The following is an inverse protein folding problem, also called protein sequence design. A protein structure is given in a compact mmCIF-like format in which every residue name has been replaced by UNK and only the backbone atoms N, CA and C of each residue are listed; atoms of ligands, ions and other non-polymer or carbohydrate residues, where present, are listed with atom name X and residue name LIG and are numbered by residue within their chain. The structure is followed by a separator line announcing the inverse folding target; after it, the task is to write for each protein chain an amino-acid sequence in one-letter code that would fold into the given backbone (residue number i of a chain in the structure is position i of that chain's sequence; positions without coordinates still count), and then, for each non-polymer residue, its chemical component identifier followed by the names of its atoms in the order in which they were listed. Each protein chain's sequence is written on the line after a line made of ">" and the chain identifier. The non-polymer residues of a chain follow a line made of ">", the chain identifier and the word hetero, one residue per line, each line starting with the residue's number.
data_IF_675019623928
#
_entry.id   IF_675019623928
#
_cell.length_a   1.000
_cell.length_b   1.000
_cell.length_c   1.000
_cell.angle_alpha   90.00
_cell.angle_beta   90.00
_cell.angle_gamma   90.00
#
_symmetry.space_group_name_H-M   'P 1'
#
loop_
_entity.id
_entity.type
_entity.pdbx_description
1 polymer ?
#
# COMPACT_ATOMS: atom_id res chain seq x y z
N UNK A 1 4.01 -4.98 11.60
CA UNK A 1 3.21 -6.46 11.67
C UNK A 1 4.52 -7.57 11.67
N UNK A 2 4.44 -8.38 12.35
CA UNK A 2 5.69 -9.60 12.92
C UNK A 2 5.25 -10.59 11.71
N UNK A 3 3.95 -11.02 11.26
CA UNK A 3 3.68 -11.59 9.97
C UNK A 3 4.34 -11.65 9.03
N UNK A 4 4.92 -10.44 8.54
CA UNK A 4 5.44 -10.01 7.15
C UNK A 4 6.77 -9.80 7.02
N UNK A 5 7.81 -10.78 6.86
CA UNK A 5 8.92 -10.76 6.84
C UNK A 5 9.69 -9.81 6.03
N UNK A 6 9.37 -9.58 4.46
CA UNK A 6 9.40 -8.24 4.40
C UNK A 6 9.85 -6.66 4.88
N UNK A 7 8.04 -6.48 5.36
CA UNK A 7 8.38 -5.43 5.95
C UNK A 7 8.98 -5.41 7.38
N UNK A 8 8.79 -6.35 7.99
CA UNK A 8 10.42 -6.33 9.30
C UNK A 8 11.53 -6.32 9.15
N UNK A 9 12.09 -6.78 7.56
CA UNK A 9 13.50 -6.64 6.88
C UNK A 9 13.74 -5.12 6.12
N UNK A 10 12.49 -4.42 6.32
CA UNK A 10 12.85 -2.96 5.90
C UNK A 10 12.44 -2.67 6.77
N UNK A 11 12.10 -2.44 7.98
CA UNK A 11 12.13 -1.77 9.27
C UNK A 11 13.42 -1.75 9.56
N UNK A 12 14.01 -2.90 9.38
CA UNK A 12 15.57 -2.91 10.13
C UNK A 12 16.62 -2.05 9.22
N UNK A 13 16.42 -2.43 7.95
CA UNK A 13 17.48 -0.96 7.45
C UNK A 13 16.82 0.23 7.53
N UNK A 14 15.71 0.78 7.78
CA UNK A 14 15.33 2.28 8.36
C UNK A 14 15.97 2.82 9.29
N UNK A 15 16.11 2.19 10.35
CA UNK A 15 16.68 2.09 11.67
C UNK A 15 17.92 2.24 11.35
N UNK A 16 18.76 1.62 10.55
CA UNK A 16 19.75 2.01 10.21
C UNK A 16 20.51 3.21 9.59
N UNK A 17 19.64 3.29 8.46
CA UNK A 17 19.67 4.98 7.69
C UNK A 17 19.71 5.96 8.76
N UNK A 18 18.41 5.84 9.34
CA UNK A 18 17.80 6.94 10.65
C UNK A 18 19.14 6.85 11.21
N UNK A 19 19.65 5.82 12.13
CA UNK A 19 20.39 5.93 12.63
C UNK A 19 22.24 7.17 12.17
N UNK A 20 22.11 6.88 10.80
CA UNK A 20 23.64 7.22 10.08
C UNK A 20 23.00 9.06 9.83
N UNK A 21 21.98 9.48 10.45
CA UNK A 21 21.78 11.05 10.14
C UNK A 21 21.18 11.88 11.45
N UNK A 22 21.41 10.43 12.55
CA UNK A 22 21.65 10.86 14.07
C UNK A 22 20.13 10.82 14.76
N UNK A 23 19.13 9.66 14.01
CA UNK A 23 17.68 9.80 14.61
C UNK A 23 17.66 8.39 14.79
N UNK A 24 17.31 8.42 16.35
CA UNK A 24 17.47 6.62 17.03
C UNK A 24 15.94 5.92 16.59
N UNK A 25 15.89 5.14 16.15
CA UNK A 25 14.52 4.20 16.10
C UNK A 25 14.57 2.89 16.69
N UNK A 26 13.28 2.55 17.11
CA UNK A 26 13.64 0.99 17.60
C UNK A 26 11.98 0.49 16.69
N UNK A 27 12.04 -0.39 17.06
CA UNK A 27 11.70 -1.95 16.46
C UNK A 27 10.47 -1.96 17.33
N UNK A 28 9.23 -1.96 17.57
CA UNK A 28 8.15 -2.47 17.77
C UNK A 28 7.19 -3.43 17.06
N UNK A 29 7.87 -5.00 16.93
CA UNK A 29 6.55 -5.88 16.23
C UNK A 29 5.73 -6.38 17.01
N UNK A 30 4.82 -6.49 16.38
CA UNK A 30 3.30 -6.79 16.93
C UNK A 30 3.07 -7.97 15.98
N UNK A 31 1.76 -8.34 16.51
CA UNK A 31 0.73 -9.49 15.70
C UNK A 31 -0.15 -8.20 14.92
N UNK A 32 -0.52 -9.37 13.97
CA UNK A 32 -1.53 -8.53 13.12
C UNK A 32 -3.04 -8.10 13.75
N UNK A 33 -3.39 -8.79 14.93
CA UNK A 33 -4.59 -8.02 15.55
C UNK A 33 -4.72 -7.04 16.59
N UNK A 34 -3.37 -7.26 16.95
CA UNK A 34 -2.62 -5.82 17.81
C UNK A 34 -2.37 -4.50 16.58
N UNK A 35 -1.95 -4.96 15.47
CA UNK A 35 -1.45 -3.86 14.80
C UNK A 35 -2.75 -3.32 14.02
N UNK A 36 -4.08 -4.51 13.59
CA UNK A 36 -5.13 -4.09 13.16
C UNK A 36 -6.17 -2.66 14.17
N UNK A 37 -5.74 -2.79 15.30
CA UNK A 37 -6.46 -2.36 16.80
C UNK A 37 -5.54 -1.02 17.09
N UNK A 38 -4.30 -1.27 17.44
CA UNK A 38 -3.90 -0.43 17.67
C UNK A 38 -3.62 0.93 16.20
N UNK A 39 -2.59 0.74 15.36
CA UNK A 39 -2.01 0.76 14.52
C UNK A 39 -3.34 1.56 13.62
N UNK A 40 -3.93 0.55 13.23
CA UNK A 40 -4.42 0.78 11.71
C UNK A 40 -6.04 1.53 12.16
N UNK A 41 -6.88 1.00 13.57
CA UNK A 41 -8.24 1.75 14.24
C UNK A 41 -7.26 2.82 15.15
N UNK A 42 -7.05 2.39 15.59
CA UNK A 42 -6.54 3.60 17.07
C UNK A 42 -5.88 4.74 16.70
N UNK A 43 -4.69 4.08 15.74
CA UNK A 43 -3.71 5.23 14.96
C UNK A 43 -2.62 5.69 16.06
N UNK A 44 -2.36 4.45 16.96
CA UNK A 44 -1.21 5.10 17.93
C UNK A 44 -0.20 4.09 17.90
N UNK A 45 0.52 5.08 16.93
CA UNK A 45 1.58 5.05 16.81
C UNK A 45 2.92 6.09 15.62
N UNK A 46 4.14 6.08 15.84
CA UNK A 46 4.89 7.15 15.36
C UNK A 46 5.41 7.14 13.77
N UNK A 47 5.77 5.62 14.16
CA UNK A 47 5.83 5.17 12.23
C UNK A 47 5.61 3.63 12.03
N UNK A 48 5.18 3.29 10.80
CA UNK A 48 4.90 1.85 10.89
C UNK A 48 5.34 1.41 9.20
N UNK A 49 5.55 0.07 9.27
CA UNK A 49 5.90 -0.14 7.75
C UNK A 49 4.98 -1.45 7.60
N UNK A 50 4.16 -1.01 6.23
CA UNK A 50 2.95 -1.94 5.80
C UNK A 50 2.91 -2.24 4.30
N UNK A 51 2.35 -3.19 4.03
CA UNK A 51 1.62 -2.89 2.38
C UNK A 51 0.55 -2.70 2.39
N UNK A 52 0.09 -2.20 1.04
CA UNK A 52 -1.25 -2.12 0.69
C UNK A 52 -1.73 -2.59 -0.35
N UNK A 53 -2.69 -3.42 -0.45
CA UNK A 53 -3.49 -3.83 -1.90
C UNK A 53 -4.67 -2.73 -1.77
N UNK A 54 -5.23 -3.19 -3.15
CA UNK A 54 -6.45 -2.54 -3.08
C UNK A 54 -7.41 -4.00 -3.57
N UNK A 55 -8.86 -3.74 -3.09
CA UNK A 55 -9.74 -4.82 -3.65
C UNK A 55 -10.33 -4.46 -5.32
N UNK A 56 -10.28 -3.51 -5.36
CA UNK A 56 -10.05 -2.85 -6.56
C UNK A 56 -8.95 -2.02 -7.31
N UNK A 57 -8.15 -2.28 -8.14
CA UNK A 57 -7.17 -1.90 -8.83
C UNK A 57 -7.24 -0.88 -9.37
N UNK A 58 -7.58 0.27 -8.91
CA UNK A 58 -7.94 1.69 -9.39
C UNK A 58 -6.96 2.57 -8.17
N UNK A 59 -6.50 3.59 -9.11
CA UNK A 59 -6.19 4.74 -8.47
C UNK A 59 -7.05 5.04 -7.40
N UNK A 60 -8.16 5.56 -7.99
CA UNK A 60 -9.57 5.95 -6.88
C UNK A 60 -9.37 5.28 -5.39
N UNK A 61 -9.50 3.87 -5.47
CA UNK A 61 -9.59 2.59 -4.43
C UNK A 61 -8.03 3.13 -3.37
N UNK A 62 -7.49 3.23 -4.23
CA UNK A 62 -6.02 3.68 -3.54
C UNK A 62 -5.91 4.81 -2.58
N UNK A 63 -5.99 5.64 -3.51
CA UNK A 63 -6.02 7.34 -3.33
C UNK A 63 -6.83 7.93 -2.32
N UNK A 64 -7.84 6.95 -2.33
CA UNK A 64 -9.16 7.30 -1.02
C UNK A 64 -8.82 7.26 0.07
N UNK A 65 -7.85 6.26 0.46
CA UNK A 65 -6.99 6.11 1.90
C UNK A 65 -6.46 7.63 2.69
N UNK A 66 -6.28 8.45 1.92
CA UNK A 66 -5.06 9.20 1.94
C UNK A 66 -6.32 11.14 2.44
N UNK A 67 -7.52 10.87 1.98
CA UNK A 67 -8.66 11.83 2.15
C UNK A 67 -8.97 12.10 3.58
N UNK A 68 -8.94 13.34 3.64
CA UNK A 68 -9.44 13.45 5.46
C UNK A 68 -10.07 12.82 5.77
N UNK A 69 -11.02 13.39 4.90
CA UNK A 69 -12.81 12.20 6.06
C UNK A 69 -12.53 10.82 5.60
N UNK A 70 -12.02 9.91 5.20
CA UNK A 70 -11.67 8.57 4.74
C UNK A 70 -11.33 8.00 6.77
N UNK A 71 -12.37 6.82 6.40
CA UNK A 71 -12.44 6.15 7.10
C UNK A 71 -10.88 4.75 7.17
N UNK A 72 -10.88 5.16 6.21
CA UNK A 72 -9.38 4.31 5.55
C UNK A 72 -8.00 5.01 5.91
N UNK A 73 -7.96 6.52 6.52
CA UNK A 73 -6.95 7.51 6.21
C UNK A 73 -6.29 6.78 7.91
N UNK A 74 -5.24 5.96 7.87
CA UNK A 74 -4.50 5.57 9.22
C UNK A 74 -3.21 6.47 8.71
N UNK A 75 -3.48 7.18 8.40
CA UNK A 75 -2.33 7.97 8.03
C UNK A 75 -2.34 9.43 8.94
N UNK A 76 -3.03 10.09 9.58
CA UNK A 76 -3.42 10.69 10.03
C UNK A 76 -2.88 12.25 8.75
N UNK A 77 -2.83 11.84 7.58
CA UNK A 77 -2.78 12.86 6.19
C UNK A 77 -4.13 13.87 6.27
N UNK A 78 -3.64 15.10 6.05
CA UNK A 78 -4.84 15.86 5.90
C UNK A 78 -4.36 17.15 5.29
N UNK A 79 -4.72 17.29 3.71
CA UNK A 79 -4.51 17.89 3.23
C UNK A 79 -5.53 18.93 1.88
N UNK A 80 -5.96 19.88 1.96
CA UNK A 80 -6.75 20.46 1.27
C UNK A 80 -6.89 20.26 -0.09
N UNK A 81 -6.01 20.44 -0.78
CA UNK A 81 -5.52 20.64 -1.78
C UNK A 81 -6.03 19.18 -2.47
N UNK A 82 -5.07 18.41 -2.05
CA UNK A 82 -5.29 16.74 -1.88
C UNK A 82 -7.02 16.13 -2.07
N UNK A 83 -7.69 16.67 -1.21
CA UNK A 83 -9.05 16.35 -0.92
C UNK A 83 -9.90 16.69 -2.19
N UNK A 84 -9.01 18.07 -2.70
CA UNK A 84 -10.11 18.80 -3.63
C UNK A 84 -9.85 18.10 -5.50
N UNK A 85 -8.36 17.86 -5.29
CA UNK A 85 -8.21 17.07 -6.44
C UNK A 85 -8.99 16.09 -6.45
N UNK A 86 -8.75 15.34 -5.45
CA UNK A 86 -9.54 13.81 -5.63
C UNK A 86 -10.63 13.79 -5.96
N UNK A 87 -11.65 15.10 -5.28
CA UNK A 87 -13.08 15.30 -5.24
C UNK A 87 -13.21 15.23 -6.99
N UNK A 88 -12.53 16.38 -7.09
CA UNK A 88 -12.43 16.69 -8.77
C UNK A 88 -12.36 14.76 -10.15
N UNK A 89 -10.85 14.50 -9.58
CA UNK A 89 -10.85 13.14 -10.07
C UNK A 89 -11.97 12.22 -10.05
N UNK A 90 -12.92 12.42 -9.33
CA UNK A 90 -13.84 11.13 -8.75
C UNK A 90 -15.40 11.78 -9.39
N UNK A 91 -15.40 13.02 -9.47
CA UNK A 91 -16.14 13.68 -10.49
C UNK A 91 -16.21 13.13 -11.89
N UNK A 92 -15.06 13.66 -12.43
CA UNK A 92 -14.98 13.27 -14.03
C UNK A 92 -15.14 11.97 -14.42
N UNK A 93 -15.95 12.14 -15.74
CA UNK A 93 -16.45 11.26 -16.44
C UNK A 93 -15.58 10.91 -17.72
N UNK A 94 -14.52 11.74 -18.32
CA UNK A 94 -13.63 11.62 -19.06
C UNK A 94 -12.30 10.82 -18.18
N UNK A 95 -12.01 9.55 -18.94
CA UNK A 95 -11.14 8.95 -18.28
C UNK A 95 -9.85 9.81 -18.53
N UNK A 96 -9.35 10.36 -19.58
CA UNK A 96 -8.33 10.94 -19.78
C UNK A 96 -7.66 12.26 -18.83
N UNK A 97 -8.91 12.78 -18.21
CA UNK A 97 -9.22 14.39 -17.56
C UNK A 97 -8.92 13.50 -16.07
N UNK A 98 -9.84 12.64 -15.43
CA UNK A 98 -9.78 11.76 -14.03
C UNK A 98 -8.06 11.34 -14.19
N UNK A 99 -7.99 10.65 -14.86
CA UNK A 99 -6.13 9.91 -14.73
C UNK A 99 -5.22 11.33 -14.70
N UNK A 100 -5.12 12.04 -15.29
CA UNK A 100 -4.21 13.19 -15.02
C UNK A 100 -4.32 13.90 -13.64
N UNK A 101 -6.07 14.13 -12.77
CA UNK A 101 -6.20 14.62 -11.52
C UNK A 101 -5.76 13.54 -10.39
N UNK A 102 -5.82 12.42 -10.78
CA UNK A 102 -5.26 11.08 -10.16
C UNK A 102 -3.75 11.46 -9.95
N UNK A 103 -3.11 11.46 -10.75
CA UNK A 103 -1.72 11.68 -10.86
C UNK A 103 -1.02 13.10 -10.36
N UNK A 104 -1.97 14.00 -10.48
CA UNK A 104 -1.98 15.32 -9.87
C UNK A 104 -1.73 14.76 -8.05
N UNK A 105 -2.71 14.05 -7.73
CA UNK A 105 -3.09 13.38 -6.47
C UNK A 105 -1.84 12.79 -6.11
N UNK A 106 -1.02 11.84 -6.64
CA UNK A 106 0.06 11.47 -6.55
C UNK A 106 1.56 12.25 -6.55
N UNK A 107 1.13 13.18 -7.09
CA UNK A 107 2.42 14.50 -7.04
C UNK A 107 2.19 15.16 -5.41
N UNK A 108 1.13 15.20 -5.25
CA UNK A 108 0.95 15.98 -3.84
C UNK A 108 1.14 14.76 -2.80
N UNK A 109 1.03 13.75 -2.80
CA UNK A 109 1.45 13.02 -1.38
C UNK A 109 3.08 12.84 -1.20
N UNK A 110 3.88 12.78 -2.74
CA UNK A 110 4.89 12.51 -3.04
C UNK A 110 5.94 14.06 -2.13
N UNK A 111 4.96 15.52 -3.24
CA UNK A 111 5.62 16.49 -2.54
C UNK A 111 5.77 16.96 -1.03
N UNK A 112 4.41 16.57 -0.27
CA UNK A 112 3.94 16.56 0.83
C UNK A 112 4.70 15.42 1.96
N UNK A 113 5.54 14.53 1.78
CA UNK A 113 6.08 13.61 2.22
C UNK A 113 5.24 12.22 2.83
N UNK A 114 4.06 12.52 2.55
CA UNK A 114 2.83 11.64 3.36
C UNK A 114 3.15 10.39 3.60
N UNK A 115 4.21 9.54 2.16
CA UNK A 115 4.74 8.24 3.17
C UNK A 115 6.07 8.46 2.68
N UNK A 116 6.68 7.38 2.89
CA UNK A 116 7.84 6.71 2.21
C UNK A 116 7.52 5.46 1.70
N UNK A 117 7.21 5.43 -0.05
CA UNK A 117 7.57 4.47 -1.03
C UNK A 117 8.36 3.81 -1.52
N UNK A 118 8.33 2.29 -0.95
CA UNK A 118 9.64 1.78 -0.62
C UNK A 118 9.64 0.88 -2.30
N UNK A 119 9.01 -0.11 -1.91
CA UNK A 119 8.99 -0.44 -3.20
C UNK A 119 7.66 -1.27 -3.58
N UNK A 120 7.03 -1.70 -4.77
CA UNK A 120 6.31 -2.86 -5.01
C UNK A 120 6.59 -4.54 -4.96
N UNK A 121 6.16 -5.12 -4.32
CA UNK A 121 6.86 -6.53 -4.16
C UNK A 121 6.19 -7.40 -4.85
N UNK A 122 7.20 -7.99 -5.71
CA UNK A 122 7.22 -8.94 -6.72
C UNK A 122 6.42 -10.19 -6.29
N UNK A 123 5.03 -10.96 -6.47
CA UNK A 123 5.26 -11.97 -6.04
C UNK A 123 5.43 -13.07 -6.94
N UNK A 124 5.69 -14.06 -5.91
CA UNK A 124 6.71 -15.17 -6.58
C UNK A 124 5.27 -16.67 -6.38
N UNK A 125 5.21 -17.31 -7.25
CA UNK A 125 4.44 -18.78 -7.03
C UNK A 125 5.43 -19.77 -7.32
N UNK A 126 5.57 -21.17 -6.47
CA UNK A 126 6.41 -22.48 -6.68
C UNK A 126 5.19 -22.93 -7.30
N UNK A 127 5.01 -23.66 -8.25
CA UNK A 127 4.53 -24.82 -8.61
C UNK A 127 5.03 -26.04 -9.09
N UNK A 128 4.75 -27.18 -9.23
CA UNK A 128 5.13 -28.47 -9.43
C UNK A 128 5.52 -28.54 -11.09
N UNK A 129 6.44 -28.72 -10.97
CA UNK A 129 6.92 -29.12 -12.68
C UNK A 129 6.35 -29.83 -14.00
N UNK A 130 5.55 -30.47 -13.30
CA UNK A 130 4.73 -31.34 -13.85
C UNK A 130 3.53 -30.32 -14.30
N UNK A 131 3.05 -29.32 -13.75
CA UNK A 131 1.93 -28.38 -14.15
C UNK A 131 2.50 -27.18 -14.87
N UNK A 132 1.21 -26.44 -15.54
CA UNK A 132 1.57 -25.18 -16.24
C UNK A 132 0.10 -25.16 -16.13
N UNK A 133 -0.06 -23.78 -17.19
CA UNK A 133 -1.33 -22.70 -17.18
C UNK A 133 -1.38 -21.99 -15.70
N UNK A 134 -0.50 -21.43 -15.14
CA UNK A 134 -0.81 -20.79 -14.06
C UNK A 134 -0.43 -19.35 -14.47
N UNK A 135 -1.53 -18.52 -14.12
CA UNK A 135 -1.51 -17.44 -14.35
C UNK A 135 -1.09 -16.15 -13.08
N UNK A 136 -0.58 -15.05 -13.29
CA UNK A 136 -0.67 -14.39 -12.32
C UNK A 136 -1.98 -12.84 -12.24
N UNK A 137 -2.57 -13.05 -11.20
CA UNK A 137 -4.00 -11.96 -11.44
C UNK A 137 -3.45 -10.74 -10.32
N UNK A 138 -4.07 -9.77 -10.81
CA UNK A 138 -3.53 -8.37 -9.98
C UNK A 138 -4.41 -8.37 -8.83
N UNK A 139 -5.36 -9.39 -8.33
CA UNK A 139 -6.29 -9.16 -7.73
C UNK A 139 -6.28 -10.74 -6.54
N UNK A 140 -6.73 -11.24 -5.67
CA UNK A 140 -6.65 -11.98 -5.14
C UNK A 140 -7.27 -12.85 -5.53
N UNK A 141 -7.91 -12.97 -6.56
CA UNK A 141 -9.45 -13.83 -6.96
C UNK A 141 -8.05 -14.73 -8.36
N UNK A 142 -7.74 -15.87 -7.79
CA UNK A 142 -6.85 -16.71 -8.82
C UNK A 142 -8.21 -17.88 -9.46
N UNK A 143 -7.94 -18.00 -11.41
CA UNK A 143 -8.60 -18.94 -11.76
C UNK A 143 -8.04 -19.75 -11.94
N UNK A 144 -8.31 -21.38 -11.23
CA UNK A 144 -7.53 -22.12 -11.03
C UNK A 144 -7.64 -23.65 -12.42
N UNK A 145 -8.45 -23.25 -13.12
CA UNK A 145 -9.21 -23.50 -14.34
C UNK A 145 -8.11 -23.96 -15.27
N UNK A 146 -7.51 -23.27 -15.41
CA UNK A 146 -6.61 -22.90 -16.55
C UNK A 146 -4.86 -23.79 -15.94
N UNK A 147 -5.36 -24.41 -15.28
CA UNK A 147 -3.82 -25.59 -14.49
C UNK A 147 -3.90 -26.85 -14.90
N UNK A 148 -3.22 -27.27 -15.75
CA UNK A 148 -2.96 -28.48 -16.11
C UNK A 148 -1.80 -29.50 -16.16
N UNK A 149 -1.51 -30.80 -16.13
CA UNK A 149 -0.41 -31.30 -16.57
C UNK A 149 0.18 -31.64 -17.71
N UNK A 150 1.43 -30.86 -17.67
CA UNK A 150 2.24 -31.20 -18.97
C UNK A 150 2.31 -32.61 -19.61
N UNK A 151 2.23 -33.20 -20.41
CA UNK A 151 2.24 -34.07 -21.29
C UNK A 151 4.00 -34.55 -21.59
#
# INVERSE_FOLDING_TARGET
>A
PSNYTPHVKTAEVLVEQLAAVGITAKIQQVDWSTWLNDVYTNRDYEATVVGFDAATLTAAAMLQRYTSNSDKNMFNYSNEEFDKVYAQAEASTDDVEATKLYKQCEQILAETAANVYIQDLAEFVAINKNLDGYKFYPMYVMDMSTIHYVE
#
